data_IF_731841911460
#
_entry.id   IF_731841911460
#
_cell.length_a   1.000
_cell.length_b   1.000
_cell.length_c   1.000
_cell.angle_alpha   90.00
_cell.angle_beta   90.00
_cell.angle_gamma   90.00
#
_symmetry.space_group_name_H-M   'P 1'
#
loop_
_entity.id
_entity.type
_entity.pdbx_description
1 polymer ?
#
# COMPACT_ATOMS: atom_id res chain seq x y z
N UNK A 1 31.53 57.50 -29.01
CA UNK A 1 30.23 56.88 -29.29
C UNK A 1 30.54 55.70 -29.67
N UNK A 2 30.77 54.72 -28.41
CA UNK A 2 30.46 53.22 -28.79
C UNK A 2 30.36 52.58 -27.52
N UNK A 3 29.00 52.31 -27.06
CA UNK A 3 27.93 51.64 -26.00
C UNK A 3 28.29 50.58 -26.59
N UNK A 4 29.39 49.45 -25.72
CA UNK A 4 29.27 48.25 -25.91
C UNK A 4 28.35 47.21 -24.80
N UNK A 5 26.74 47.17 -26.05
CA UNK A 5 26.19 46.14 -24.85
C UNK A 5 26.38 44.67 -25.07
N UNK A 6 26.63 43.95 -23.76
CA UNK A 6 26.33 42.67 -23.72
C UNK A 6 25.46 42.06 -23.85
N UNK A 7 24.79 41.40 -24.65
CA UNK A 7 23.87 40.41 -24.73
C UNK A 7 24.05 39.07 -23.94
N UNK A 8 23.31 39.49 -22.90
CA UNK A 8 23.33 37.96 -21.89
C UNK A 8 22.38 37.16 -22.35
N UNK A 9 22.91 35.89 -23.38
CA UNK A 9 21.72 34.86 -23.48
C UNK A 9 21.67 34.17 -22.10
N UNK A 10 20.29 34.27 -21.71
CA UNK A 10 20.09 33.63 -20.97
C UNK A 10 19.71 31.93 -21.48
N UNK A 11 20.70 31.12 -21.87
CA UNK A 11 20.23 29.48 -21.65
C UNK A 11 19.52 28.71 -20.86
N UNK A 12 18.21 28.91 -21.00
CA UNK A 12 16.83 28.15 -20.71
C UNK A 12 17.49 26.25 -21.05
N UNK A 13 18.06 25.87 -20.33
CA UNK A 13 18.01 24.44 -20.55
C UNK A 13 17.14 23.72 -19.70
N UNK A 14 16.02 23.46 -20.86
CA UNK A 14 14.92 22.52 -20.75
C UNK A 14 15.69 20.89 -19.54
N UNK A 15 14.89 21.33 -17.98
CA UNK A 15 15.25 20.61 -17.36
C UNK A 15 14.10 19.25 -17.95
N UNK A 16 14.51 18.18 -18.49
CA UNK A 16 14.25 16.77 -19.03
C UNK A 16 13.82 16.01 -17.85
N UNK A 17 13.22 16.20 -17.26
CA UNK A 17 12.91 15.01 -15.78
C UNK A 17 12.73 13.85 -16.76
N UNK A 18 13.80 12.78 -16.24
CA UNK A 18 13.80 11.63 -17.40
C UNK A 18 12.64 11.04 -16.19
N UNK A 19 11.73 9.67 -16.83
CA UNK A 19 10.64 9.43 -15.66
C UNK A 19 11.91 7.90 -15.52
N UNK A 20 11.12 7.83 -13.80
CA UNK A 20 11.83 6.44 -13.21
C UNK A 20 11.84 5.32 -14.43
N UNK A 21 12.88 4.37 -14.43
CA UNK A 21 12.39 3.37 -14.53
C UNK A 21 13.22 1.99 -14.01
N UNK A 22 12.57 0.64 -13.50
CA UNK A 22 13.22 -0.38 -13.68
C UNK A 22 14.18 -0.76 -14.02
N UNK A 23 15.91 -0.91 -13.53
CA UNK A 23 16.69 -1.45 -14.42
C UNK A 23 17.77 -2.49 -13.42
N UNK A 24 17.32 -2.14 -11.83
CA UNK A 24 17.92 -3.52 -11.06
C UNK A 24 16.64 -3.29 -10.20
N UNK A 25 17.01 -4.10 -9.39
CA UNK A 25 15.87 -4.21 -8.26
C UNK A 25 16.28 -3.18 -7.37
N UNK A 26 16.82 -2.40 -7.06
CA UNK A 26 16.86 -1.26 -6.35
C UNK A 26 16.87 -0.07 -7.26
N UNK A 27 15.80 0.69 -7.22
CA UNK A 27 15.72 2.08 -8.68
C UNK A 27 15.40 3.09 -7.45
N UNK A 28 16.95 3.99 -6.68
CA UNK A 28 16.84 4.66 -5.73
C UNK A 28 17.35 6.07 -6.67
N UNK A 29 16.12 6.60 -6.70
CA UNK A 29 15.86 7.99 -7.51
C UNK A 29 16.46 9.15 -6.23
N UNK A 30 16.11 9.04 -4.92
CA UNK A 30 16.20 9.93 -4.12
C UNK A 30 17.35 9.36 -3.08
N UNK A 31 18.22 8.35 -3.64
CA UNK A 31 19.31 8.65 -2.59
C UNK A 31 19.25 8.33 -1.61
N UNK A 32 18.53 7.65 -0.73
CA UNK A 32 18.38 7.44 0.58
C UNK A 32 19.12 5.75 1.11
N UNK A 33 19.06 5.28 -0.07
CA UNK A 33 19.34 3.84 0.40
C UNK A 33 21.07 3.82 0.08
N UNK A 34 22.28 3.34 1.33
CA UNK A 34 23.12 3.14 2.05
C UNK A 34 23.34 1.76 0.69
N UNK A 35 24.95 1.84 0.71
CA UNK A 35 25.85 0.38 -0.13
C UNK A 35 25.48 -0.79 0.47
N UNK A 36 25.72 -0.51 2.27
CA UNK A 36 24.95 -2.10 3.00
C UNK A 36 23.55 -2.23 3.04
N UNK A 37 22.41 -1.40 2.77
CA UNK A 37 21.27 -1.40 2.67
C UNK A 37 21.01 -2.25 1.22
N UNK A 38 21.63 -1.85 0.25
CA UNK A 38 21.45 -2.18 -1.12
C UNK A 38 22.02 -3.08 -1.48
N UNK A 39 23.17 -3.69 -1.40
CA UNK A 39 23.92 -5.05 -1.05
C UNK A 39 22.84 -6.33 -0.24
N UNK A 40 22.32 -5.68 1.05
CA UNK A 40 21.49 -6.47 2.08
C UNK A 40 20.08 -6.68 0.97
N UNK A 41 19.25 -5.77 0.33
CA UNK A 41 18.00 -5.74 -0.06
C UNK A 41 17.97 -6.69 -1.48
N UNK A 42 19.08 -6.51 -2.04
CA UNK A 42 19.79 -6.60 -3.51
C UNK A 42 19.84 -8.15 -3.78
N UNK A 43 20.30 -8.81 -2.67
CA UNK A 43 20.56 -10.07 -2.28
C UNK A 43 19.20 -10.50 -2.23
N UNK A 44 17.95 -10.23 -1.46
CA UNK A 44 17.06 -11.10 -1.36
C UNK A 44 15.96 -10.85 -2.73
N UNK A 45 16.00 -9.78 -3.39
CA UNK A 45 15.32 -9.90 -4.61
C UNK A 45 15.99 -11.03 -5.59
N UNK A 46 17.56 -10.83 -5.85
CA UNK A 46 18.10 -12.44 -6.58
C UNK A 46 17.91 -13.46 -5.81
N UNK A 47 18.29 -13.20 -4.78
CA UNK A 47 17.47 -15.04 -4.10
C UNK A 47 15.92 -15.42 -4.53
N UNK A 48 15.11 -14.59 -4.67
CA UNK A 48 13.97 -14.28 -4.79
C UNK A 48 13.87 -14.55 -6.48
N UNK A 49 14.07 -14.24 -7.08
CA UNK A 49 14.52 -14.36 -8.64
C UNK A 49 15.05 -15.78 -9.02
N UNK A 50 16.45 -16.24 -8.14
CA UNK A 50 16.94 -17.39 -8.43
C UNK A 50 16.08 -18.44 -8.27
N UNK A 51 15.47 -18.33 -7.46
CA UNK A 51 14.21 -19.29 -7.11
C UNK A 51 13.49 -19.70 -7.74
N UNK A 52 12.87 -18.82 -8.84
CA UNK A 52 11.96 -18.67 -9.96
C UNK A 52 10.50 -18.49 -8.95
N UNK A 53 10.51 -17.81 -7.43
CA UNK A 53 9.63 -17.52 -6.90
C UNK A 53 9.07 -16.15 -7.35
N UNK A 54 9.22 -15.20 -7.22
CA UNK A 54 9.44 -13.70 -7.72
C UNK A 54 10.29 -12.95 -8.48
N UNK A 55 9.99 -12.42 -9.16
CA UNK A 55 11.18 -11.17 -9.78
C UNK A 55 10.41 -9.76 -8.85
N UNK A 56 11.12 -9.74 -8.24
CA UNK A 56 11.13 -8.41 -7.26
C UNK A 56 12.17 -6.67 -7.74
N UNK A 57 11.29 -6.26 -7.76
CA UNK A 57 12.00 -4.51 -7.57
C UNK A 57 11.47 -3.73 -6.59
N UNK A 58 12.20 -2.46 -6.87
CA UNK A 58 12.08 -1.10 -5.63
C UNK A 58 12.39 -0.34 -6.52
N UNK A 59 11.23 1.10 -6.35
CA UNK A 59 11.54 2.14 -6.95
C UNK A 59 11.33 2.96 -5.67
N UNK A 60 12.59 4.01 -5.84
CA UNK A 60 12.33 4.92 -4.99
C UNK A 60 12.64 6.67 -5.54
N UNK A 61 11.41 7.29 -5.55
CA UNK A 61 11.08 8.33 -6.11
C UNK A 61 10.76 9.22 -4.94
N UNK A 62 11.55 10.82 -5.38
CA UNK A 62 11.02 11.87 -4.52
C UNK A 62 9.63 12.50 -4.31
N UNK A 63 8.67 12.27 -5.55
CA UNK A 63 8.07 12.93 -5.95
C UNK A 63 6.72 11.89 -6.94
N UNK A 64 5.36 11.91 -7.09
CA UNK A 64 4.57 11.11 -8.07
C UNK A 64 4.22 12.26 -8.70
N UNK A 65 4.47 13.63 -8.41
CA UNK A 65 4.68 14.60 -9.28
C UNK A 65 2.70 15.13 -9.57
N UNK A 66 2.35 14.58 -8.67
CA UNK A 66 0.45 14.69 -8.26
C UNK A 66 -0.23 13.44 -9.56
N UNK A 67 0.94 12.66 -9.42
CA UNK A 67 0.12 11.66 -10.36
C UNK A 67 -0.28 10.35 -8.65
N UNK A 68 -1.72 9.77 -8.99
CA UNK A 68 -1.94 8.73 -8.35
C UNK A 68 -0.78 7.97 -8.20
N UNK A 69 -0.43 7.40 -6.65
CA UNK A 69 0.22 5.73 -6.45
C UNK A 69 -0.41 4.72 -7.75
N UNK A 70 -1.28 4.46 -7.24
CA UNK A 70 -1.79 2.95 -7.85
C UNK A 70 -1.80 3.06 -9.70
N UNK A 71 -1.92 4.68 -10.15
CA UNK A 71 -1.59 4.36 -11.24
C UNK A 71 0.07 4.58 -11.77
N UNK A 72 0.60 5.44 -11.20
CA UNK A 72 2.02 5.82 -11.04
C UNK A 72 2.95 4.19 -11.07
N UNK A 73 2.77 3.32 -9.98
CA UNK A 73 3.41 2.04 -9.84
C UNK A 73 2.49 1.31 -10.48
N UNK A 74 1.63 0.85 -11.44
CA UNK A 74 1.30 0.02 -12.09
C UNK A 74 1.72 0.53 -13.73
N UNK A 75 1.93 1.26 -14.30
CA UNK A 75 2.80 2.06 -15.06
C UNK A 75 4.15 1.48 -15.58
N UNK A 76 4.89 1.54 -14.35
CA UNK A 76 5.96 1.24 -14.16
C UNK A 76 6.32 -0.53 -14.05
N UNK A 77 5.34 -1.22 -13.31
CA UNK A 77 5.82 -2.54 -13.47
C UNK A 77 5.07 -3.22 -14.71
N UNK A 78 4.06 -2.95 -15.55
CA UNK A 78 3.10 -3.71 -15.85
C UNK A 78 4.25 -4.07 -17.41
N UNK A 79 4.46 -5.13 -17.87
CA UNK A 79 5.14 -5.49 -19.21
C UNK A 79 6.64 -5.68 -18.37
N UNK A 80 6.76 -5.00 -17.52
CA UNK A 80 8.27 -4.80 -16.97
C UNK A 80 9.03 -6.30 -16.22
N UNK A 81 7.84 -6.50 -15.17
CA UNK A 81 8.14 -7.41 -13.95
C UNK A 81 7.70 -8.67 -14.23
N UNK A 82 8.23 -9.37 -13.58
CA UNK A 82 7.62 -10.89 -13.68
C UNK A 82 7.77 -12.34 -15.05
N UNK A 83 7.66 -13.27 -14.98
CA UNK A 83 7.61 -13.89 -15.97
C UNK A 83 5.94 -14.16 -17.06
N UNK A 84 5.96 -14.46 -17.61
CA UNK A 84 5.03 -14.48 -18.99
C UNK A 84 3.65 -15.32 -18.18
N UNK A 85 4.38 -16.42 -17.92
CA UNK A 85 3.68 -17.77 -18.11
C UNK A 85 3.53 -17.66 -16.40
N UNK A 86 4.15 -17.16 -15.44
CA UNK A 86 4.18 -17.38 -14.02
C UNK A 86 3.70 -16.42 -13.52
N UNK A 87 3.61 -15.03 -13.91
CA UNK A 87 3.00 -13.77 -13.68
C UNK A 87 3.49 -13.72 -11.89
N UNK A 88 4.67 -13.91 -11.82
CA UNK A 88 5.31 -13.63 -10.61
C UNK A 88 6.25 -12.24 -10.36
N UNK A 89 5.28 -11.10 -10.91
CA UNK A 89 6.37 -9.58 -11.12
C UNK A 89 5.80 -9.07 -9.13
N UNK A 90 6.73 -8.20 -8.53
CA UNK A 90 6.52 -7.99 -7.29
C UNK A 90 7.19 -6.48 -7.45
N UNK A 91 6.56 -5.49 -7.02
CA UNK A 91 7.01 -4.28 -7.37
C UNK A 91 7.08 -3.45 -5.90
N UNK A 92 7.66 -2.80 -5.03
CA UNK A 92 7.41 -2.02 -3.95
C UNK A 92 7.92 -0.57 -4.79
N UNK A 93 6.72 0.13 -4.52
CA UNK A 93 7.06 2.15 -4.99
C UNK A 93 6.80 2.52 -4.26
N UNK A 94 7.95 3.48 -3.74
CA UNK A 94 7.99 4.36 -2.76
C UNK A 94 8.34 5.82 -2.85
N UNK A 95 7.57 6.66 -2.64
CA UNK A 95 7.35 8.41 -2.70
C UNK A 95 7.64 9.39 -1.42
N UNK A 96 8.67 9.96 -1.25
CA UNK A 96 9.30 10.33 -0.11
C UNK A 96 8.64 11.68 0.26
N UNK A 97 8.03 12.44 -0.50
CA UNK A 97 7.54 14.01 -0.44
C UNK A 97 6.24 13.60 -0.26
N UNK A 98 5.67 12.72 -0.75
CA UNK A 98 3.97 12.02 -1.25
C UNK A 98 4.24 11.11 0.56
N UNK A 99 5.08 10.95 1.04
CA UNK A 99 5.01 9.86 2.04
C UNK A 99 3.98 8.46 1.91
N UNK A 100 3.49 8.38 0.29
CA UNK A 100 3.26 7.21 -0.05
C UNK A 100 3.58 5.78 -0.06
N UNK A 101 3.56 4.83 -0.36
CA UNK A 101 4.08 3.40 -0.87
C UNK A 101 3.02 2.38 -1.57
N UNK A 102 3.32 1.95 -2.23
CA UNK A 102 2.49 0.64 -3.05
C UNK A 102 3.24 -0.54 -3.11
N UNK A 103 2.91 -1.58 -3.07
CA UNK A 103 3.22 -2.51 -3.56
C UNK A 103 2.35 -3.13 -4.66
N UNK A 104 2.32 -3.58 -5.71
CA UNK A 104 2.07 -4.19 -6.84
C UNK A 104 2.16 -5.81 -6.74
N UNK A 105 1.27 -6.14 -6.81
CA UNK A 105 1.65 -8.31 -7.02
C UNK A 105 1.15 -8.64 -8.22
N UNK A 106 1.97 -9.34 -8.61
CA UNK A 106 1.49 -10.27 -9.87
C UNK A 106 0.42 -11.35 -9.42
N UNK A 107 -0.44 -11.35 -10.12
CA UNK A 107 -1.18 -12.82 -10.50
C UNK A 107 -0.71 -14.37 -9.53
N UNK A 108 0.64 -14.26 -10.57
CA UNK A 108 1.13 -15.56 -9.60
C UNK A 108 1.55 -15.95 -8.23
N UNK A 109 1.52 -14.48 -7.91
CA UNK A 109 2.15 -14.27 -6.38
C UNK A 109 0.11 -13.87 -5.21
N UNK A 110 -0.64 -13.95 -6.01
CA UNK A 110 -1.80 -13.60 -5.35
C UNK A 110 -2.07 -14.71 -4.10
N UNK A 111 -1.56 -16.03 -4.60
CA UNK A 111 -2.49 -17.02 -3.20
C UNK A 111 -1.67 -17.06 -2.10
N UNK A 112 -0.08 -16.86 -2.42
CA UNK A 112 1.19 -16.06 -1.18
C UNK A 112 1.07 -15.02 -0.62
N UNK A 113 0.54 -14.43 -1.39
CA UNK A 113 1.04 -12.80 -1.49
C UNK A 113 -0.82 -11.85 -1.67
N UNK A 114 -1.62 -12.20 -0.84
CA UNK A 114 -2.61 -11.62 -1.01
C UNK A 114 -2.84 -10.45 -0.74
N UNK A 115 -3.49 -9.25 -0.81
CA UNK A 115 -3.49 -7.87 -0.44
C UNK A 115 -3.87 -7.95 1.20
N UNK A 116 -4.63 -8.61 1.90
CA UNK A 116 -4.37 -8.33 3.53
C UNK A 116 -3.45 -8.97 3.83
N UNK A 117 -2.22 -9.46 2.82
CA UNK A 117 -0.55 -9.83 3.68
C UNK A 117 -0.02 -8.85 3.36
N UNK A 118 -0.11 -8.23 2.01
CA UNK A 118 0.72 -6.88 1.67
C UNK A 118 0.23 -5.67 2.60
N UNK A 119 -1.08 -5.56 3.11
CA UNK A 119 -1.40 -4.44 3.77
C UNK A 119 -0.63 -4.92 5.31
N UNK A 120 -0.26 -5.96 6.24
CA UNK A 120 0.42 -5.65 7.06
C UNK A 120 1.60 -5.66 6.97
N UNK A 121 2.38 -6.66 5.73
CA UNK A 121 3.71 -6.16 6.08
C UNK A 121 3.71 -4.58 5.91
N UNK A 122 3.18 -3.83 5.12
CA UNK A 122 2.67 -2.33 4.82
C UNK A 122 2.97 -1.82 6.17
N UNK A 123 1.78 -2.40 6.92
CA UNK A 123 1.52 -1.50 8.02
C UNK A 123 1.79 -1.90 9.36
N UNK A 124 2.18 -2.87 9.15
CA UNK A 124 2.44 -3.14 11.12
C UNK A 124 4.92 -3.40 10.76
N UNK A 125 5.28 -3.81 9.45
CA UNK A 125 6.39 -3.80 9.61
C UNK A 125 7.28 -2.65 8.57
N UNK A 126 6.81 -2.10 7.85
CA UNK A 126 7.21 -0.71 6.70
C UNK A 126 6.89 0.09 7.31
N UNK A 127 6.02 0.97 7.66
CA UNK A 127 5.47 2.02 8.18
C UNK A 127 6.15 2.60 9.39
N UNK A 128 6.12 1.45 10.50
CA UNK A 128 6.96 1.80 11.96
C UNK A 128 8.44 2.17 11.47
N UNK A 129 9.00 1.48 10.38
CA UNK A 129 10.23 2.03 10.41
C UNK A 129 10.43 3.41 9.71
N UNK A 130 9.56 3.62 8.88
CA UNK A 130 9.34 5.07 8.14
C UNK A 130 8.93 6.24 8.59
N UNK A 131 7.71 5.87 9.98
CA UNK A 131 8.11 6.88 10.87
C UNK A 131 9.00 7.17 11.73
N UNK A 132 10.13 6.24 11.73
CA UNK A 132 11.50 6.39 12.35
C UNK A 132 12.64 6.71 11.28
N UNK A 133 12.42 7.18 10.12
CA UNK A 133 13.45 7.68 9.36
C UNK A 133 14.42 6.72 8.85
N UNK A 134 14.21 5.57 8.96
CA UNK A 134 15.14 4.47 9.07
C UNK A 134 14.56 3.69 7.96
N UNK A 135 14.22 3.72 6.18
CA UNK A 135 13.84 3.47 5.04
C UNK A 135 14.39 2.30 4.80
N UNK A 136 15.85 2.31 4.78
CA UNK A 136 16.68 1.12 4.18
C UNK A 136 16.04 -0.14 4.95
N UNK A 137 16.08 -0.05 6.48
CA UNK A 137 15.58 -0.93 7.47
C UNK A 137 14.43 -1.32 7.36
N UNK A 138 13.79 -0.42 6.74
CA UNK A 138 12.01 -1.04 7.10
C UNK A 138 11.98 -1.39 5.60
N UNK A 139 12.15 -1.21 4.10
CA UNK A 139 12.52 -1.60 3.15
C UNK A 139 12.99 -3.40 3.11
N UNK A 140 14.33 -3.76 3.84
CA UNK A 140 14.78 -5.17 4.21
C UNK A 140 13.77 -5.69 4.97
N UNK A 141 13.28 -5.35 5.86
CA UNK A 141 12.61 -6.31 6.87
C UNK A 141 11.25 -6.32 6.36
N UNK A 142 10.62 -5.87 5.25
CA UNK A 142 9.29 -5.99 4.54
C UNK A 142 9.79 -6.94 3.47
N UNK A 143 11.34 -6.71 3.07
CA UNK A 143 11.91 -8.08 1.65
C UNK A 143 12.23 -8.76 2.42
N UNK A 144 12.58 -9.38 3.37
CA UNK A 144 12.60 -10.48 4.02
C UNK A 144 11.21 -10.97 4.26
N UNK A 145 10.40 -10.41 5.33
CA UNK A 145 9.15 -10.86 5.56
C UNK A 145 8.48 -11.72 3.97
N UNK A 146 8.51 -10.82 2.75
CA UNK A 146 8.21 -11.41 1.10
C UNK A 146 9.05 -12.74 1.39
N UNK A 147 10.41 -12.92 1.57
CA UNK A 147 11.23 -13.99 1.49
C UNK A 147 10.68 -15.35 1.88
N UNK A 148 10.19 -14.79 3.17
CA UNK A 148 10.45 -16.01 4.23
C UNK A 148 8.68 -16.47 3.73
N UNK A 149 8.13 -15.95 3.36
CA UNK A 149 6.72 -16.47 2.69
C UNK A 149 6.81 -17.41 1.18
N UNK A 150 7.17 -16.59 0.88
CA UNK A 150 7.74 -17.30 -0.88
C UNK A 150 8.35 -18.39 -1.03
N UNK A 151 9.78 -18.54 -0.02
CA UNK A 151 10.65 -19.35 -0.43
C UNK A 151 10.73 -20.31 1.06
N UNK A 152 10.86 -20.06 1.92
CA UNK A 152 10.91 -20.34 3.52
C UNK A 152 9.39 -21.13 3.98
N UNK A 153 8.28 -20.71 3.16
CA UNK A 153 7.43 -21.61 3.52
C UNK A 153 6.02 -21.17 4.87
N UNK A 154 6.48 -19.89 5.45
CA UNK A 154 5.99 -19.22 5.95
C UNK A 154 4.50 -19.22 5.93
N UNK A 155 3.63 -19.73 6.96
CA UNK A 155 1.76 -19.34 6.49
C UNK A 155 1.77 -17.84 6.55
N UNK A 156 1.44 -17.37 5.36
CA UNK A 156 1.11 -16.07 5.24
C UNK A 156 -0.27 -15.95 6.02
N UNK A 157 -0.87 -17.26 6.56
CA UNK A 157 -1.39 -16.67 8.24
C UNK A 157 -1.44 -15.96 9.03
N UNK A 158 -0.22 -16.15 9.47
CA UNK A 158 0.82 -15.34 10.50
C UNK A 158 1.12 -14.04 10.30
N UNK A 159 0.74 -13.69 9.28
CA UNK A 159 1.15 -12.40 8.71
C UNK A 159 -0.99 -11.82 9.11
N UNK A 160 -1.24 -12.66 8.27
CA UNK A 160 -3.40 -12.39 8.94
C UNK A 160 -3.44 -12.52 9.91
N UNK A 161 -2.89 -13.17 10.66
CA UNK A 161 -3.42 -13.36 12.52
C UNK A 161 -3.02 -11.82 13.03
N UNK A 162 -4.27 -11.03 13.33
CA UNK A 162 -4.17 -10.32 14.22
C UNK A 162 -3.52 -10.43 15.89
N UNK A 163 -2.89 -10.35 16.44
CA UNK A 163 -2.18 -10.37 17.61
C UNK A 163 -3.06 -8.89 18.14
N UNK A 164 -4.55 -9.10 17.97
CA UNK A 164 -5.18 -7.80 18.58
C UNK A 164 -4.86 -8.19 19.98
N UNK A 165 -3.75 -6.51 20.35
CA UNK A 165 -4.06 -6.42 21.61
C UNK A 165 -4.68 -6.88 22.64
N UNK A 166 -4.98 -8.15 23.45
CA UNK A 166 -5.70 -8.28 24.10
C UNK A 166 -6.67 -8.07 25.56
N UNK A 167 -5.71 -6.74 25.51
CA UNK A 167 -5.60 -5.56 26.85
C UNK A 167 -6.88 -5.07 26.70
N UNK A 168 -6.41 -4.59 25.09
CA UNK A 168 -7.48 -3.20 24.11
C UNK A 168 -9.44 -3.88 24.38
N UNK A 169 -9.47 -5.17 23.87
CA UNK A 169 -10.45 -5.79 24.10
C UNK A 169 -10.80 -5.96 25.13
N UNK A 170 -10.15 -6.67 25.90
CA UNK A 170 -10.47 -7.02 27.72
C UNK A 170 -10.88 -5.65 28.49
N UNK A 171 -10.07 -4.60 28.09
CA UNK A 171 -10.16 -3.30 28.56
C UNK A 171 -11.96 -2.98 28.15
N UNK A 172 -11.64 -2.67 26.97
CA UNK A 172 -13.26 -2.39 25.90
C UNK A 172 -14.31 -3.14 26.58
N UNK A 173 -14.49 -4.59 27.30
CA UNK A 173 -15.08 -5.66 27.47
C UNK A 173 -15.59 -4.94 29.50
N UNK A 174 -14.83 -4.71 30.23
CA UNK A 174 -14.54 -3.96 31.15
C UNK A 174 -15.36 -2.50 31.39
N UNK A 175 -15.16 -1.51 30.27
CA UNK A 175 -16.13 -0.78 30.22
C UNK A 175 -17.35 -0.77 30.22
N UNK A 176 -17.33 -1.64 28.93
CA UNK A 176 -18.73 -2.34 28.45
C UNK A 176 -19.72 -2.80 29.38
N UNK A 177 -19.38 -3.56 30.04
CA UNK A 177 -19.76 -4.22 31.38
C UNK A 177 -20.37 -3.46 32.52
N UNK A 178 -19.50 -2.14 32.77
CA UNK A 178 -19.29 -1.30 33.91
C UNK A 178 -20.66 -0.40 33.44
N UNK A 179 -20.37 0.45 31.98
CA UNK A 179 -21.60 0.80 31.23
C UNK A 179 -22.97 0.20 31.72
N UNK A 180 -23.14 -0.97 31.03
CA UNK A 180 -24.22 -1.50 31.52
C UNK A 180 -24.75 -1.62 32.81
N UNK A 181 -23.72 -2.15 33.80
CA UNK A 181 -24.39 -2.19 35.22
C UNK A 181 -24.95 -0.80 35.76
N UNK A 182 -23.84 0.38 35.44
CA UNK A 182 -24.07 1.50 35.38
C UNK A 182 -25.49 2.35 35.01
N UNK A 183 -25.98 1.65 34.05
CA UNK A 183 -26.92 1.80 33.12
C UNK A 183 -28.67 1.57 33.98
N UNK A 184 -28.46 0.30 34.41
CA UNK A 184 -28.75 -0.89 35.23
C UNK A 184 -29.04 0.20 36.79
N UNK A 185 -28.12 0.50 37.67
CA UNK A 185 -28.30 1.25 38.79
C UNK A 185 -28.45 3.01 38.63
N UNK A 186 -28.35 3.86 37.66
CA UNK A 186 -28.63 5.14 37.52
C UNK A 186 -30.07 5.05 36.98
N UNK A 187 -30.79 4.15 36.52
CA UNK A 187 -32.54 4.76 36.49
C UNK A 187 -33.02 5.45 37.47
N UNK A 188 -33.00 6.70 37.27
CA UNK A 188 -33.82 7.40 38.68
C UNK A 188 -35.37 6.69 38.28
N UNK A 189 -35.63 6.21 39.47
CA UNK A 189 -36.80 5.53 39.82
C UNK A 189 -38.06 7.19 39.53
N UNK A 190 -38.71 7.06 38.12
CA UNK A 190 -39.12 7.60 37.31
C UNK A 190 -40.35 7.05 38.12
N UNK A 191 -40.81 7.58 39.22
CA UNK A 191 -42.24 7.90 39.40
C UNK A 191 -43.52 8.11 38.23
N UNK A 192 -44.35 6.94 38.27
CA UNK A 192 -45.35 7.37 37.21
C UNK A 192 -45.81 8.71 37.10
N UNK A 193 -45.80 9.14 36.42
CA UNK A 193 -46.48 10.49 35.51
C UNK A 193 -46.97 10.18 34.39
N UNK A 194 -48.61 9.84 34.67
CA UNK A 194 -49.40 9.23 33.80
C UNK A 194 -49.57 10.81 33.15
N UNK A 195 -49.41 10.52 31.64
CA UNK A 195 -49.86 11.54 30.51
C UNK A 195 -50.65 10.81 29.16
N UNK A 196 -51.77 11.33 28.60
CA UNK A 196 -52.14 10.57 27.77
C UNK A 196 -51.71 11.20 26.27
N UNK A 197 -51.54 10.68 25.20
CA UNK A 197 -52.08 10.30 23.98
C UNK A 197 -51.21 10.79 23.24
N UNK A 198 -50.25 10.38 22.12
CA UNK A 198 -50.46 10.67 20.73
C UNK A 198 -49.55 9.77 19.99
N UNK A 199 -49.93 9.12 19.26
CA UNK A 199 -49.27 7.76 18.27
C UNK A 199 -48.08 8.76 17.59
N UNK A 200 -47.07 8.72 16.88
CA UNK A 200 -46.69 9.14 15.91
C UNK A 200 -45.43 7.84 15.53
N UNK A 201 -45.24 6.93 14.59
CA UNK A 201 -44.30 5.74 14.35
C UNK A 201 -43.56 6.56 13.69
N UNK A 202 -42.03 6.60 13.52
CA UNK A 202 -40.66 6.43 12.91
C UNK A 202 -40.61 5.71 12.26
N UNK A 203 -40.24 5.29 11.09
CA UNK A 203 -39.74 4.33 10.87
C UNK A 203 -38.91 4.64 9.33
N UNK A 204 -37.06 4.89 9.96
CA UNK A 204 -36.16 5.46 9.12
C UNK A 204 -34.79 4.69 9.08
N UNK A 205 -34.55 3.86 9.62
CA UNK A 205 -33.60 3.03 9.71
C UNK A 205 -32.86 1.83 8.65
N UNK A 206 -33.80 1.31 8.30
CA UNK A 206 -33.31 0.09 7.49
C UNK A 206 -33.61 0.46 5.60
N UNK A 207 -34.38 1.42 5.19
CA UNK A 207 -34.15 2.11 4.04
C UNK A 207 -33.04 2.84 3.19
N UNK A 208 -32.68 3.15 4.76
CA UNK A 208 -31.26 4.61 4.23
C UNK A 208 -29.65 3.68 3.78
N UNK A 209 -30.20 2.30 4.63
CA UNK A 209 -28.78 1.87 4.32
C UNK A 209 -28.89 0.68 3.18
N UNK A 210 -30.06 0.50 2.45
CA UNK A 210 -30.33 -0.35 1.76
C UNK A 210 -30.26 0.36 0.14
N UNK A 211 -30.27 2.07 0.17
CA UNK A 211 -30.20 2.99 -0.39
C UNK A 211 -28.26 3.01 -1.00
N UNK A 212 -27.58 3.24 -0.10
CA UNK A 212 -26.40 3.14 0.19
C UNK A 212 -25.75 2.01 -0.49
N UNK A 213 -26.27 0.99 -0.27
CA UNK A 213 -25.66 -0.56 -0.85
C UNK A 213 -25.49 -0.65 -2.45
N UNK A 214 -26.69 -0.02 -3.01
CA UNK A 214 -26.80 -0.23 -4.41
C UNK A 214 -25.99 0.37 -5.06
N UNK A 215 -25.19 1.42 -4.69
CA UNK A 215 -24.17 2.00 -5.68
C UNK A 215 -23.20 1.38 -6.16
N UNK A 216 -22.57 0.42 -5.02
CA UNK A 216 -21.38 0.12 -5.06
C UNK A 216 -20.98 -0.91 -6.41
N UNK A 217 -21.96 -1.66 -6.80
CA UNK A 217 -21.84 -2.62 -7.50
C UNK A 217 -21.94 -2.84 -9.22
N UNK A 218 -21.56 -1.31 -9.80
CA UNK A 218 -21.45 -1.18 -11.16
C UNK A 218 -19.90 -0.70 -11.74
N UNK A 219 -19.05 -1.45 -12.18
CA UNK A 219 -17.74 -1.65 -12.75
C UNK A 219 -17.72 -0.91 -14.19
N UNK A 220 -16.74 -0.63 -14.42
CA UNK A 220 -16.07 0.17 -15.74
C UNK A 220 -15.14 -0.61 -16.56
N UNK A 221 -14.77 -0.85 -17.74
CA UNK A 221 -13.77 -2.10 -18.52
C UNK A 221 -13.27 -1.14 -19.56
N UNK A 222 -12.20 -1.30 -19.55
CA UNK A 222 -11.37 -0.60 -21.24
C UNK A 222 -9.57 -0.34 -20.78
N UNK A 223 -8.84 -0.70 -21.68
CA UNK A 223 -8.54 -1.27 -22.70
C UNK A 223 -7.60 -0.82 -23.51
N UNK A 224 -6.68 -1.23 -23.86
CA UNK A 224 -5.60 -1.00 -25.36
C UNK A 224 -4.15 0.11 -25.14
N UNK A 225 -3.04 -0.23 -24.69
CA UNK A 225 -2.32 -1.34 -25.49
C UNK A 225 -0.79 -0.51 -26.13
N UNK A 226 0.30 -1.55 -25.99
CA UNK A 226 1.52 -1.53 -26.73
C UNK A 226 2.72 -0.36 -26.33
N UNK A 227 4.24 -1.02 -25.85
CA UNK A 227 5.14 -2.06 -26.39
C UNK A 227 5.88 -1.48 -26.08
N UNK A 228 6.91 -2.26 -25.99
CA UNK A 228 8.81 -2.67 -26.21
C UNK A 228 9.55 -3.97 -25.13
N UNK A 229 9.74 -4.64 -25.79
CA UNK A 229 10.81 -5.73 -25.11
C UNK A 229 12.07 -4.89 -24.37
N UNK A 230 13.16 -5.34 -23.32
CA UNK A 230 13.02 -7.27 -22.68
C UNK A 230 12.84 -7.25 -21.12
N UNK A 231 11.93 -6.91 -20.55
CA UNK A 231 11.81 -8.31 -19.88
C UNK A 231 10.27 -9.07 -20.34
N UNK A 232 10.66 -10.37 -19.47
CA UNK A 232 9.44 -11.39 -19.72
C UNK A 232 8.20 -11.08 -19.16
N UNK A 233 7.57 -9.65 -19.12
CA UNK A 233 6.70 -9.07 -18.57
C UNK A 233 5.21 -9.70 -18.11
N UNK A 234 5.01 -10.24 -16.79
CA UNK A 234 3.91 -10.32 -16.53
C UNK A 234 2.73 -9.27 -16.73
N UNK A 235 1.56 -9.89 -16.46
CA UNK A 235 0.74 -9.02 -15.97
C UNK A 235 0.03 -9.21 -14.34
N UNK A 236 -0.28 -7.85 -14.09
CA UNK A 236 -0.83 -7.53 -13.16
C UNK A 236 -1.80 -6.91 -12.89
N UNK A 237 -3.00 -7.84 -12.39
CA UNK A 237 -4.50 -7.64 -11.82
C UNK A 237 -5.08 -6.87 -11.57
N UNK A 238 -4.67 -6.39 -10.97
CA UNK A 238 -4.80 -4.74 -9.54
C UNK A 238 -4.73 -5.15 -8.51
N UNK A 239 -4.36 -6.43 -8.12
CA UNK A 239 -3.76 -7.02 -6.66
C UNK A 239 -2.50 -6.35 -6.31
N UNK A 240 -2.47 -5.50 -5.08
CA UNK A 240 -1.62 -4.58 -4.34
C UNK A 240 -2.29 -3.83 -3.02
N UNK A 241 -1.55 -3.65 -2.61
CA UNK A 241 -1.38 -2.63 -1.27
C UNK A 241 -0.74 -1.63 -1.34
N UNK A 242 -1.88 0.04 -0.96
CA UNK A 242 -0.95 1.49 -1.22
C UNK A 242 -1.61 1.86 0.29
N UNK A 243 -0.07 2.32 1.04
CA UNK A 243 -0.23 2.82 2.27
C UNK A 243 0.34 4.24 2.40
N UNK A 244 0.44 5.25 3.82
CA UNK A 244 0.75 6.46 3.97
C UNK A 244 1.51 6.51 5.42
N UNK A 245 2.85 7.18 5.95
CA UNK A 245 3.25 7.49 6.82
C UNK A 245 3.70 8.78 6.81
#
# INVERSE_FOLDING_TARGET
MKNIHYLLFLLIVPIVFAQPKITNYINDYSNIITEPEYSQISSIAQRLQQSGAAEYAIVIVDTLEGVDIESYSLNLAQGVLGDKEKNNGLLLVISMQDKQYRFEVGRGLEPDLPDIVMFRIGTQILEPYFEEENYGLGIFEASKAIESILINGEESQNYVSSKTNDNFLRIFIIIMVFFVIFSFISRPYRGYKHYNGRRKKSTDDLFTVAWIASNILRGGKGGFGGGFGGFSGGSFGGGGFSGKW
#
